data_IF_221274341837
#
_entry.id   IF_221274341837
#
_cell.length_a   1.000
_cell.length_b   1.000
_cell.length_c   1.000
_cell.angle_alpha   90.00
_cell.angle_beta   90.00
_cell.angle_gamma   90.00
#
_symmetry.space_group_name_H-M   'P 1'
#
loop_
_entity.id
_entity.type
_entity.pdbx_description
1 polymer ?
#
# COMPACT_ATOMS: atom_id res chain seq x y z
N UNK A 1 -5.19 10.58 10.78
CA UNK A 1 -6.16 9.50 11.49
C UNK A 1 -6.70 8.34 10.77
N UNK A 2 -6.83 7.40 11.10
CA UNK A 2 -6.70 5.77 9.95
C UNK A 2 -8.17 5.47 10.92
N UNK A 3 -8.64 4.58 10.19
CA UNK A 3 -9.94 3.95 10.83
C UNK A 3 -9.39 2.03 10.86
N UNK A 4 -9.25 1.49 11.16
CA UNK A 4 -8.90 0.39 11.68
C UNK A 4 -9.86 -1.34 11.94
N UNK A 5 -9.51 -2.38 11.97
CA UNK A 5 -9.79 -3.28 12.45
C UNK A 5 -9.07 -4.12 13.46
N UNK A 6 -9.60 -3.88 14.60
CA UNK A 6 -9.01 -4.87 16.04
C UNK A 6 -9.30 -6.02 15.60
N UNK A 7 -8.09 -6.96 15.40
CA UNK A 7 -8.18 -8.37 15.67
C UNK A 7 -8.00 -8.85 16.66
N UNK A 8 -7.06 -8.65 17.59
CA UNK A 8 -6.44 -9.27 18.75
C UNK A 8 -5.79 -8.19 19.58
N UNK A 9 -6.00 -8.45 20.77
CA UNK A 9 -4.98 -7.48 21.87
C UNK A 9 -3.96 -8.96 21.96
N UNK A 10 -2.72 -8.79 22.39
CA UNK A 10 -2.12 -9.86 22.96
C UNK A 10 -1.59 -9.17 24.38
N UNK A 11 -1.12 -10.07 25.92
CA UNK A 11 -0.88 -9.48 26.67
C UNK A 11 0.14 -9.98 27.58
N UNK A 12 0.62 -10.86 26.52
CA UNK A 12 1.44 -12.08 27.04
C UNK A 12 2.90 -11.58 26.06
N UNK A 13 2.93 -10.53 25.39
CA UNK A 13 3.64 -10.43 24.40
C UNK A 13 5.03 -9.17 25.45
N UNK A 14 5.98 -9.18 24.72
CA UNK A 14 7.30 -8.99 24.93
C UNK A 14 7.13 -7.15 25.24
N UNK A 15 6.66 -6.87 24.24
CA UNK A 15 6.14 -5.26 24.32
C UNK A 15 4.44 -5.14 24.40
N UNK A 16 4.12 -5.62 25.35
CA UNK A 16 2.91 -5.73 25.98
C UNK A 16 1.96 -4.32 26.61
N UNK A 17 1.20 -3.78 26.15
CA UNK A 17 0.30 -4.28 25.18
C UNK A 17 0.30 -4.35 23.22
N UNK A 18 -0.01 -5.13 22.95
CA UNK A 18 0.14 -5.59 21.33
C UNK A 18 -0.85 -5.42 21.03
N UNK A 19 -1.45 -4.45 19.68
CA UNK A 19 -2.39 -4.62 19.20
C UNK A 19 -2.40 -4.53 17.53
N UNK A 20 -3.79 -6.16 17.35
CA UNK A 20 -3.06 -6.55 16.12
C UNK A 20 -4.28 -6.16 15.29
N UNK A 21 -3.84 -5.28 13.89
CA UNK A 21 -5.13 -4.46 13.32
C UNK A 21 -5.18 -4.79 11.91
N UNK A 22 -6.11 -4.55 11.05
CA UNK A 22 -6.54 -5.01 9.69
C UNK A 22 -6.74 -3.58 8.90
N UNK A 23 -6.07 -3.11 7.55
CA UNK A 23 -6.56 -1.61 7.19
C UNK A 23 -5.95 -0.81 7.64
N UNK A 24 -4.64 -1.21 8.28
CA UNK A 24 -3.86 0.30 8.38
C UNK A 24 -3.08 0.91 7.32
N UNK A 25 -3.26 1.95 6.47
CA UNK A 25 -2.70 2.50 6.18
C UNK A 25 -1.05 3.38 6.46
N UNK A 26 -0.32 2.71 7.62
CA UNK A 26 0.60 3.45 8.03
C UNK A 26 1.76 2.57 7.73
N UNK A 27 2.85 3.88 7.46
CA UNK A 27 4.42 3.00 7.58
C UNK A 27 4.93 2.48 8.84
N UNK A 28 5.56 1.38 8.67
CA UNK A 28 6.67 0.81 10.08
C UNK A 28 7.42 1.51 10.66
N UNK A 29 7.00 1.86 12.00
CA UNK A 29 7.41 2.83 12.89
C UNK A 29 6.95 4.15 13.04
N UNK A 30 5.90 4.14 12.22
CA UNK A 30 4.65 5.46 12.95
C UNK A 30 4.36 5.73 14.23
N UNK A 31 4.74 6.40 15.11
CA UNK A 31 4.02 6.76 16.65
C UNK A 31 2.61 6.83 16.41
N UNK A 32 2.08 6.03 17.18
CA UNK A 32 0.77 6.23 17.35
C UNK A 32 0.70 6.86 19.13
N UNK A 33 -0.19 8.60 18.61
CA UNK A 33 -0.32 9.05 20.17
C UNK A 33 -1.66 8.91 20.37
N UNK A 34 -2.86 7.93 19.69
CA UNK A 34 -3.93 8.18 20.79
C UNK A 34 -4.87 7.07 19.70
N UNK A 35 -5.79 6.82 20.70
CA UNK A 35 -6.25 5.49 20.10
C UNK A 35 -7.62 5.22 21.13
N UNK A 36 -9.06 5.34 19.92
CA UNK A 36 -10.54 5.89 19.99
C UNK A 36 -11.43 4.65 19.24
N UNK A 37 -12.31 4.63 20.28
CA UNK A 37 -13.17 3.26 19.62
C UNK A 37 -13.64 4.47 18.57
N UNK A 38 -14.23 3.07 17.39
CA UNK A 38 -15.11 3.88 16.36
C UNK A 38 -16.47 3.89 16.75
N UNK A 39 -17.13 4.85 16.51
CA UNK A 39 -18.84 4.78 17.08
C UNK A 39 -19.70 5.07 15.62
N UNK A 40 -19.82 3.78 15.56
CA UNK A 40 -21.08 3.64 14.19
C UNK A 40 -21.86 4.63 14.19
N UNK A 41 -22.48 5.22 15.02
CA UNK A 41 -23.83 5.82 14.93
C UNK A 41 -23.35 7.84 15.27
N UNK A 42 -22.40 7.73 15.55
CA UNK A 42 -21.64 9.12 15.31
C UNK A 42 -20.27 9.50 14.40
N UNK A 43 -19.92 8.51 13.72
CA UNK A 43 -18.87 8.41 13.07
C UNK A 43 -19.26 7.98 11.32
N UNK A 44 -19.91 7.42 11.76
CA UNK A 44 -20.50 6.98 10.32
C UNK A 44 -21.29 8.33 9.33
N UNK A 45 -20.91 8.77 8.05
CA UNK A 45 -21.89 9.82 7.33
C UNK A 45 -21.91 9.15 6.27
N UNK A 46 -22.98 8.47 6.21
CA UNK A 46 -23.28 7.52 5.03
C UNK A 46 -23.51 8.50 3.11
N UNK A 47 -24.15 9.69 3.70
CA UNK A 47 -24.25 10.65 3.40
C UNK A 47 -22.76 11.96 2.52
N UNK A 48 -22.11 11.59 2.83
CA UNK A 48 -20.78 12.32 2.81
C UNK A 48 -20.35 11.83 1.43
N UNK A 49 -19.92 13.08 0.69
CA UNK A 49 -19.30 12.88 -0.56
C UNK A 49 -17.86 13.05 -0.86
N UNK A 50 -17.31 12.13 -1.26
CA UNK A 50 -15.91 12.19 -1.48
C UNK A 50 -15.27 12.99 -2.49
N UNK A 51 -15.80 14.01 -2.55
CA UNK A 51 -14.63 15.20 -3.46
C UNK A 51 -14.33 14.75 -5.15
N UNK A 52 -12.54 14.52 -5.01
CA UNK A 52 -12.19 13.80 -5.68
C UNK A 52 -12.21 12.55 -6.31
N UNK A 53 -12.25 11.82 -4.81
CA UNK A 53 -12.66 10.24 -5.15
C UNK A 53 -13.23 9.35 -5.77
N UNK A 54 -14.79 10.35 -6.17
CA UNK A 54 -15.90 9.68 -6.61
C UNK A 54 -15.28 9.78 -8.33
N UNK A 55 -14.35 10.35 -8.75
CA UNK A 55 -14.06 10.25 -10.18
C UNK A 55 -13.29 8.99 -10.28
N UNK A 56 -12.29 8.95 -9.59
CA UNK A 56 -11.26 7.61 -9.36
C UNK A 56 -11.78 6.15 -9.12
N UNK A 57 -13.16 6.09 -8.57
CA UNK A 57 -13.88 4.97 -8.03
C UNK A 57 -13.70 3.97 -9.31
N UNK A 58 -14.18 4.16 -10.34
CA UNK A 58 -14.55 3.22 -11.73
C UNK A 58 -13.48 3.44 -12.66
N UNK A 59 -12.17 3.83 -12.35
CA UNK A 59 -11.06 4.07 -13.26
C UNK A 59 -9.81 2.87 -12.61
N UNK A 60 -10.61 1.43 -13.22
CA UNK A 60 -9.45 0.53 -13.12
C UNK A 60 -8.74 -0.13 -14.61
N UNK A 61 -7.12 -0.02 -14.42
CA UNK A 61 -6.01 -0.80 -15.30
C UNK A 61 -6.36 -1.81 -16.16
N UNK A 62 -5.99 -2.37 -17.00
CA UNK A 62 -6.17 -3.92 -17.26
C UNK A 62 -4.57 -4.41 -17.10
N UNK A 63 -4.46 -5.05 -16.06
CA UNK A 63 -2.95 -5.56 -15.70
C UNK A 63 -3.18 -6.72 -16.93
N UNK A 64 -1.50 -6.64 -17.11
CA UNK A 64 -0.86 -6.96 -18.25
C UNK A 64 0.21 -7.92 -17.43
N UNK A 65 0.62 -9.35 -16.70
CA UNK A 65 1.24 -9.70 -15.78
C UNK A 65 2.08 -11.24 -16.18
N UNK A 66 2.80 -11.21 -17.04
CA UNK A 66 3.67 -12.12 -17.43
C UNK A 66 3.77 -13.29 -16.49
N UNK A 67 3.01 -14.72 -16.64
CA UNK A 67 3.08 -15.88 -15.80
C UNK A 67 4.39 -16.29 -15.06
N UNK A 68 5.52 -16.26 -15.91
CA UNK A 68 6.75 -16.04 -15.34
C UNK A 68 6.97 -15.35 -14.23
N UNK A 69 6.99 -14.04 -14.45
CA UNK A 69 6.72 -13.57 -13.39
C UNK A 69 5.84 -12.85 -12.31
N UNK A 70 4.90 -13.21 -12.67
CA UNK A 70 3.55 -13.74 -11.65
C UNK A 70 3.97 -14.90 -10.51
N UNK A 71 5.02 -16.13 -10.87
CA UNK A 71 5.35 -17.20 -9.85
C UNK A 71 6.59 -17.21 -8.86
N UNK A 72 6.89 -15.58 -9.40
CA UNK A 72 7.86 -15.28 -8.29
C UNK A 72 7.04 -14.86 -7.27
N UNK A 73 6.11 -14.13 -6.94
CA UNK A 73 4.76 -13.98 -6.24
C UNK A 73 4.47 -14.93 -5.35
N UNK A 74 4.33 -14.89 -3.87
CA UNK A 74 3.83 -16.00 -3.03
C UNK A 74 2.40 -16.10 -3.52
N UNK A 75 1.78 -16.93 -3.55
CA UNK A 75 0.09 -17.44 -3.96
C UNK A 75 -0.72 -16.84 -3.22
N UNK A 76 -0.94 -16.39 -2.07
CA UNK A 76 -1.50 -15.99 -1.37
C UNK A 76 -1.54 -14.44 -1.80
N UNK A 77 0.27 -13.37 -2.31
CA UNK A 77 -0.33 -12.03 -2.13
C UNK A 77 -1.04 -12.09 -3.65
N UNK A 78 -0.73 -13.13 -4.76
CA UNK A 78 -1.01 -12.45 -6.39
C UNK A 78 -2.24 -11.49 -6.59
N UNK A 79 -3.83 -12.02 -5.93
CA UNK A 79 -4.33 -11.87 -6.16
C UNK A 79 -4.70 -10.22 -5.18
N UNK A 80 -3.93 -9.62 -4.37
CA UNK A 80 -3.78 -8.57 -4.07
C UNK A 80 -3.09 -7.56 -4.98
N UNK A 81 -1.78 -8.04 -5.27
CA UNK A 81 -1.12 -7.29 -5.79
C UNK A 81 -1.68 -6.73 -6.89
N UNK A 82 -2.35 -7.59 -8.04
CA UNK A 82 -3.25 -7.60 -9.21
C UNK A 82 -4.08 -6.26 -9.00
N UNK A 83 -5.03 -6.42 -7.88
CA UNK A 83 -5.98 -5.40 -7.29
C UNK A 83 -5.49 -3.98 -7.05
N UNK A 84 -4.16 -4.21 -6.57
CA UNK A 84 -3.26 -3.08 -6.09
C UNK A 84 -3.19 -2.18 -7.86
N UNK A 85 -2.41 -3.26 -8.47
CA UNK A 85 -1.93 -2.76 -9.79
C UNK A 85 -3.38 -2.31 -10.84
N UNK A 86 -4.30 -2.69 -10.51
CA UNK A 86 -5.96 -2.61 -11.13
C UNK A 86 -6.26 -0.76 -11.03
N UNK A 87 -5.82 -0.62 -9.37
CA UNK A 87 -6.53 1.07 -8.85
C UNK A 87 -5.29 2.22 -9.74
N UNK A 88 -4.45 1.23 -10.45
CA UNK A 88 -3.57 2.73 -10.70
C UNK A 88 -2.63 3.79 -9.78
N UNK A 89 -2.01 2.47 -9.59
CA UNK A 89 -0.20 3.16 -8.49
C UNK A 89 0.24 4.19 -8.87
N UNK A 90 0.22 4.89 -9.86
CA UNK A 90 1.01 5.86 -10.31
C UNK A 90 0.25 7.17 -9.67
N UNK A 91 1.51 8.13 -9.01
CA UNK A 91 0.88 9.39 -8.75
C UNK A 91 0.17 10.36 -10.10
N UNK A 92 -1.30 11.08 -9.48
CA UNK A 92 -2.30 11.17 -10.41
C UNK A 92 -1.56 12.33 -11.37
N UNK A 93 -0.65 13.11 -11.26
CA UNK A 93 0.08 13.82 -12.50
C UNK A 93 0.79 13.45 -13.22
N UNK A 94 0.97 11.83 -13.18
CA UNK A 94 1.87 11.83 -14.42
C UNK A 94 1.53 10.81 -15.39
N UNK A 95 1.64 10.80 -16.59
CA UNK A 95 0.97 10.20 -17.79
C UNK A 95 1.79 10.19 -19.27
N UNK A 96 2.83 9.47 -18.59
CA UNK A 96 4.04 9.39 -19.39
C UNK A 96 3.83 7.57 -20.04
N UNK A 97 3.59 7.56 -21.36
CA UNK A 97 3.75 5.72 -21.64
C UNK A 97 4.89 5.32 -21.70
N UNK A 98 6.26 6.44 -21.44
CA UNK A 98 7.40 5.76 -21.93
C UNK A 98 8.01 5.73 -20.61
N UNK A 99 7.49 5.98 -19.49
CA UNK A 99 8.22 5.96 -18.12
C UNK A 99 7.96 4.87 -17.45
N UNK A 100 9.26 4.23 -16.94
CA UNK A 100 8.74 3.08 -15.94
C UNK A 100 8.96 3.27 -14.20
N UNK A 101 7.63 2.49 -14.22
CA UNK A 101 7.42 2.75 -12.19
C UNK A 101 8.12 1.67 -11.63
N UNK A 102 8.35 1.65 -10.24
CA UNK A 102 8.84 0.75 -9.44
C UNK A 102 7.72 0.66 -8.36
N UNK A 103 7.31 -0.29 -7.63
CA UNK A 103 6.32 -0.38 -6.55
C UNK A 103 6.71 -1.65 -5.57
N UNK A 104 7.23 -0.83 -4.73
CA UNK A 104 7.61 -2.32 -3.51
C UNK A 104 6.10 -2.58 -2.82
N UNK A 105 6.02 -3.80 -3.01
CA UNK A 105 5.32 -4.88 -2.42
C UNK A 105 5.76 -6.31 -2.01
N UNK A 106 5.49 -6.48 -0.64
CA UNK A 106 6.18 -7.11 0.06
C UNK A 106 7.49 -6.86 0.14
N UNK A 107 8.35 -8.38 -0.37
CA UNK A 107 9.62 -8.56 -0.35
C UNK A 107 10.15 -8.26 -2.04
N UNK A 108 9.33 -7.48 -2.83
CA UNK A 108 9.83 -7.43 -3.88
C UNK A 108 9.62 -5.98 -4.24
N UNK A 109 10.21 -5.64 -5.44
CA UNK A 109 9.80 -4.60 -5.91
C UNK A 109 9.50 -4.83 -7.57
N UNK A 110 8.07 -4.25 -7.76
CA UNK A 110 7.06 -4.80 -9.09
C UNK A 110 7.60 -3.90 -9.67
N UNK A 111 8.38 -3.64 -11.38
CA UNK A 111 8.46 -2.91 -12.27
C UNK A 111 7.19 -2.49 -13.37
N UNK A 112 6.95 -1.30 -13.82
CA UNK A 112 5.91 -1.63 -14.87
C UNK A 112 6.01 -0.61 -15.44
N UNK A 113 4.64 -0.51 -16.76
CA UNK A 113 4.72 0.53 -17.80
C UNK A 113 3.47 0.72 -17.71
N UNK A 114 2.74 2.14 -17.84
CA UNK A 114 0.98 2.25 -18.15
C UNK A 114 1.12 2.72 -19.47
N UNK A 115 0.35 1.83 -20.20
CA UNK A 115 -0.03 2.87 -21.79
C UNK A 115 -1.57 2.80 -21.96
N UNK A 116 -2.68 4.13 -21.86
CA UNK A 116 -3.68 3.89 -21.77
C UNK A 116 -4.19 3.64 -20.45
N UNK A 117 -5.16 2.75 -20.57
CA UNK A 117 -5.37 1.61 -19.28
C UNK A 117 -5.06 0.26 -19.34
N UNK A 118 -3.88 0.16 -20.00
CA UNK A 118 -3.27 -0.94 -19.89
C UNK A 118 -1.93 -0.86 -19.43
N UNK A 119 -1.55 -1.47 -17.91
CA UNK A 119 -0.42 -1.99 -16.98
C UNK A 119 0.47 -2.97 -17.68
N UNK A 120 1.45 -2.85 -18.06
CA UNK A 120 2.61 -3.93 -18.12
C UNK A 120 3.27 -4.22 -17.49
N UNK A 121 3.82 -5.20 -16.39
CA UNK A 121 4.85 -5.45 -15.45
C UNK A 121 5.56 -6.21 -16.47
N UNK A 122 6.88 -5.68 -16.48
CA UNK A 122 8.05 -6.24 -16.97
C UNK A 122 9.28 -6.49 -16.00
N UNK A 123 9.14 -6.32 -14.91
CA UNK A 123 10.24 -6.89 -13.74
C UNK A 123 9.87 -7.01 -12.88
N UNK A 124 10.31 -7.89 -12.29
CA UNK A 124 10.15 -8.41 -10.55
C UNK A 124 11.22 -8.58 -10.17
N UNK A 125 12.31 -7.62 -9.05
CA UNK A 125 13.42 -8.04 -8.38
C UNK A 125 12.65 -7.76 -6.64
N UNK A 126 14.06 -8.50 -5.81
CA UNK A 126 14.00 -7.99 -4.40
C UNK A 126 14.31 -6.96 -4.17
N UNK A 127 12.91 -6.78 -3.07
CA UNK A 127 13.16 -4.86 -2.44
C UNK A 127 14.42 -4.52 -1.74
N UNK A 128 15.05 -4.31 -2.15
CA UNK A 128 16.39 -4.06 -1.03
C UNK A 128 16.20 -2.79 0.13
N UNK A 129 15.52 -2.70 1.21
CA UNK A 129 15.47 -1.84 2.07
C UNK A 129 17.22 -1.32 1.84
N UNK A 130 17.09 0.34 1.13
CA UNK A 130 18.38 1.02 1.66
C UNK A 130 18.25 1.23 3.17
N UNK A 131 19.14 0.69 4.20
CA UNK A 131 19.77 1.37 5.68
C UNK A 131 19.72 2.63 5.14
N UNK A 132 19.11 3.34 5.42
CA UNK A 132 18.96 4.52 5.72
C UNK A 132 20.28 4.84 6.91
N UNK A 133 21.55 4.99 6.50
CA UNK A 133 22.77 5.66 7.27
C UNK A 133 22.37 6.74 7.98
N UNK A 134 22.48 6.38 9.83
CA UNK A 134 22.35 7.38 10.42
C UNK A 134 23.24 8.11 10.39
N UNK A 135 23.69 9.37 9.70
CA UNK A 135 24.60 10.89 9.88
C UNK A 135 24.48 11.01 11.19
N UNK A 136 24.25 10.34 12.17
CA UNK A 136 24.83 11.27 13.42
C UNK A 136 26.00 11.65 13.64
N UNK A 137 26.27 12.96 12.83
CA UNK A 137 27.31 13.91 13.20
C UNK A 137 27.03 14.80 14.00
N UNK A 138 27.05 14.81 15.07
CA UNK A 138 27.02 15.60 16.15
C UNK A 138 28.26 16.37 16.61
N UNK A 139 28.94 17.25 15.58
CA UNK A 139 30.37 17.92 15.71
C UNK A 139 30.01 19.47 16.46
N UNK A 140 30.52 19.60 17.44
CA UNK A 140 30.96 20.39 18.39
C UNK A 140 30.11 21.93 18.39
#
# INVERSE_FOLDING_TARGET
LSCVKLEKVALDELDSPVLYIEGADLMNGTPIFDIKPYIPYADCHPEATGSFTEYSKDHHLNVEFPQELLERIPGESREALIAVLADDPRPAYQNDPERSYGMPFGEKDIHFRVDGDILRVYNVTEFVKKQQESSADCGK
#
